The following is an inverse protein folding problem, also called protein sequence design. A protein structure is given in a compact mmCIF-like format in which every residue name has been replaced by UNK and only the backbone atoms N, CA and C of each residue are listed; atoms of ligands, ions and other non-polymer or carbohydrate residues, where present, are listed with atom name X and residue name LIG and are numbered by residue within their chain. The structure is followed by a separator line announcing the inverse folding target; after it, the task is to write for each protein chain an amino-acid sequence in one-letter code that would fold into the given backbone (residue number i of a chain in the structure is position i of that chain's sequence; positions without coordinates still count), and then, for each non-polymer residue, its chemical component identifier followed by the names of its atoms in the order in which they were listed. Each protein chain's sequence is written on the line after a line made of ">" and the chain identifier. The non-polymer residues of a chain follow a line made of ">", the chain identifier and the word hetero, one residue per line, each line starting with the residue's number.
data_IF_917287423090
#
_entry.id   IF_917287423090
#
_cell.length_a   1.000
_cell.length_b   1.000
_cell.length_c   1.000
_cell.angle_alpha   90.00
_cell.angle_beta   90.00
_cell.angle_gamma   90.00
#
_symmetry.space_group_name_H-M   'P 1'
#
loop_
_entity.id
_entity.type
_entity.pdbx_description
1 polymer ?
#
# COMPACT_ATOMS: atom_id res chain seq x y z
N UNK A 1 6.09 4.08 11.28
CA UNK A 1 5.25 4.60 10.11
C UNK A 1 3.93 4.90 10.85
N UNK A 2 3.41 5.41 11.30
CA UNK A 2 1.80 5.86 11.48
C UNK A 2 1.10 5.63 10.59
N UNK A 3 -0.46 4.45 10.25
CA UNK A 3 -0.94 4.84 9.77
C UNK A 3 -2.17 6.26 10.66
N UNK A 4 -2.99 6.85 9.91
CA UNK A 4 -3.62 7.66 10.70
C UNK A 4 -5.04 6.83 11.38
N UNK A 5 -5.35 7.35 12.22
CA UNK A 5 -6.32 6.48 13.41
C UNK A 5 -7.80 6.32 12.83
N UNK A 6 -7.71 6.98 11.89
CA UNK A 6 -9.11 6.37 10.95
C UNK A 6 -8.72 5.88 9.38
N UNK A 7 -7.49 5.59 9.23
CA UNK A 7 -7.13 5.27 8.15
C UNK A 7 -7.59 3.56 7.43
N UNK A 8 -8.06 3.03 8.68
CA UNK A 8 -8.51 1.62 7.71
C UNK A 8 -9.41 1.71 7.41
N UNK A 9 -10.67 2.49 8.32
CA UNK A 9 -11.83 3.11 8.12
C UNK A 9 -12.21 3.78 6.86
N UNK A 10 -11.13 4.63 6.26
CA UNK A 10 -11.01 5.20 4.79
C UNK A 10 -10.86 4.08 4.24
N UNK A 11 -9.60 3.33 4.03
CA UNK A 11 -9.43 2.48 2.93
C UNK A 11 -10.41 1.33 2.73
N UNK A 12 -11.08 0.84 3.75
CA UNK A 12 -12.31 0.03 3.46
C UNK A 12 -13.31 1.23 3.03
N UNK A 13 -13.66 2.06 3.05
CA UNK A 13 -15.12 2.70 2.50
C UNK A 13 -14.29 2.72 0.76
N UNK A 14 -13.36 3.30 0.62
CA UNK A 14 -12.69 3.30 -0.57
C UNK A 14 -12.81 2.25 -1.25
N UNK A 15 -12.43 1.09 -0.75
CA UNK A 15 -13.08 -0.14 -1.14
C UNK A 15 -14.20 -0.73 -1.75
N UNK A 16 -14.81 -0.56 -0.81
CA UNK A 16 -16.49 -0.19 -0.65
C UNK A 16 -17.52 0.30 -1.78
N UNK A 17 -16.40 1.39 -2.17
CA UNK A 17 -17.21 2.71 -2.82
C UNK A 17 -16.69 1.59 -4.82
N UNK A 18 -15.60 1.20 -4.72
CA UNK A 18 -15.06 0.40 -5.57
C UNK A 18 -15.77 -1.05 -5.83
N UNK A 19 -16.09 -1.74 -5.27
CA UNK A 19 -17.47 -2.82 -5.37
C UNK A 19 -18.78 -2.55 -5.62
N UNK A 20 -19.25 -1.04 -5.57
CA UNK A 20 -20.62 -0.64 -5.35
C UNK A 20 -20.26 0.04 -7.08
N UNK A 21 -18.92 0.04 -7.78
CA UNK A 21 -19.00 0.37 -9.50
C UNK A 21 -18.57 2.83 -8.78
N UNK A 22 -18.40 2.71 -7.97
CA UNK A 22 -18.55 4.37 -7.52
C UNK A 22 -16.67 4.85 -7.17
N UNK A 23 -16.71 5.92 -7.52
CA UNK A 23 -15.66 6.92 -7.88
C UNK A 23 -14.94 7.01 -6.83
N UNK A 24 -14.08 6.52 -6.07
CA UNK A 24 -13.50 6.98 -4.57
C UNK A 24 -12.92 8.31 -4.31
N UNK A 25 -12.83 9.22 -3.84
CA UNK A 25 -11.07 10.05 -3.76
C UNK A 25 -10.22 9.22 -3.21
N UNK A 26 -9.08 10.20 -3.92
CA UNK A 26 -7.85 10.44 -2.89
C UNK A 26 -7.57 10.91 -1.82
N UNK A 27 -7.52 10.11 -0.24
CA UNK A 27 -7.53 10.75 0.98
C UNK A 27 -6.19 9.80 1.52
N UNK A 28 -5.40 10.90 2.47
CA UNK A 28 -4.51 10.60 3.05
C UNK A 28 -4.47 9.23 3.92
N UNK A 29 -3.55 8.19 4.00
CA UNK A 29 -4.20 7.33 5.30
C UNK A 29 -3.04 7.12 6.10
N UNK A 30 -1.95 7.86 6.21
CA UNK A 30 -0.31 7.78 6.91
C UNK A 30 0.61 8.43 6.38
N UNK A 31 1.61 8.41 6.90
CA UNK A 31 2.71 9.35 6.72
C UNK A 31 4.07 8.50 6.90
N UNK A 32 4.91 8.46 5.95
CA UNK A 32 6.45 8.08 6.26
C UNK A 32 6.90 8.58 7.22
N UNK A 33 7.92 7.77 8.15
CA UNK A 33 8.69 8.12 9.25
C UNK A 33 9.92 9.33 8.07
N UNK A 34 10.36 10.24 8.72
CA UNK A 34 11.67 11.19 8.37
C UNK A 34 12.80 10.55 7.86
N UNK A 35 13.15 9.29 8.37
CA UNK A 35 14.15 8.57 7.78
C UNK A 35 13.74 7.62 6.87
N UNK A 36 12.46 7.14 6.77
CA UNK A 36 12.13 6.55 5.16
C UNK A 36 11.73 7.59 4.19
N UNK A 37 11.31 8.75 4.33
CA UNK A 37 11.34 9.76 3.46
C UNK A 37 12.59 10.08 3.12
N UNK A 38 13.55 10.24 4.02
CA UNK A 38 15.54 10.35 3.85
C UNK A 38 15.50 9.77 2.71
N UNK A 39 15.60 8.40 3.39
CA UNK A 39 15.93 7.07 2.61
C UNK A 39 15.15 6.64 1.30
N UNK A 40 14.19 7.20 0.83
CA UNK A 40 12.95 7.16 0.03
C UNK A 40 13.55 8.62 -1.30
N UNK A 41 14.19 9.63 -0.84
CA UNK A 41 14.96 10.92 -1.41
C UNK A 41 15.69 10.26 -1.58
N UNK A 42 16.85 9.78 -1.02
CA UNK A 42 18.36 9.32 -1.66
C UNK A 42 18.30 8.34 -2.80
N UNK A 43 17.67 7.09 -2.58
CA UNK A 43 17.22 6.31 -3.52
C UNK A 43 16.52 7.11 -5.19
N UNK A 44 15.51 8.19 -4.61
CA UNK A 44 15.16 8.96 -6.01
C UNK A 44 16.51 9.38 -6.66
N UNK A 45 17.18 10.24 -5.99
CA UNK A 45 18.33 11.20 -6.15
C UNK A 45 19.35 9.72 -7.44
N UNK A 46 19.83 9.01 -6.91
CA UNK A 46 20.47 7.76 -7.47
C UNK A 46 20.15 7.25 -8.55
N UNK A 47 18.62 7.32 -8.56
CA UNK A 47 18.07 6.82 -10.12
C UNK A 47 17.49 7.56 -11.08
N UNK A 48 18.11 9.45 -10.73
CA UNK A 48 17.57 10.23 -11.59
C UNK A 48 16.36 11.55 -11.45
N UNK A 49 15.40 10.79 -10.31
CA UNK A 49 14.62 11.04 -10.53
C UNK A 49 13.97 11.94 -9.31
N UNK A 50 13.09 13.12 -9.40
CA UNK A 50 12.57 14.36 -8.92
C UNK A 50 12.74 13.94 -7.16
N UNK A 51 12.99 14.44 -6.03
CA UNK A 51 12.41 14.21 -4.51
C UNK A 51 11.24 13.95 -4.41
N UNK A 52 10.75 13.58 -3.77
CA UNK A 52 9.20 13.25 -2.81
C UNK A 52 9.30 14.53 -2.04
N UNK A 53 8.33 15.28 -2.01
CA UNK A 53 8.06 16.49 -1.22
C UNK A 53 7.35 17.02 0.10
N UNK A 54 6.23 15.92 0.13
CA UNK A 54 5.45 14.84 1.16
C UNK A 54 5.54 13.77 1.47
N UNK A 55 5.36 13.38 2.96
CA UNK A 55 5.93 12.24 3.65
C UNK A 55 4.09 11.53 3.66
N UNK A 56 3.15 12.41 3.35
CA UNK A 56 1.85 12.14 3.15
C UNK A 56 1.39 10.32 2.36
N UNK A 57 0.99 9.47 3.20
CA UNK A 57 0.72 8.65 1.55
C UNK A 57 -1.08 8.34 1.09
N UNK A 58 -1.43 8.70 -0.13
CA UNK A 58 -2.15 8.73 -0.66
C UNK A 58 -2.55 7.33 -0.67
N UNK A 59 -4.13 7.36 -0.98
CA UNK A 59 -4.96 5.81 -1.41
C UNK A 59 -6.03 6.49 -2.12
N UNK A 60 -6.57 5.94 -3.05
CA UNK A 60 -7.65 5.49 -3.97
C UNK A 60 -8.25 4.03 -4.16
N UNK A 61 -6.92 3.35 -4.01
CA UNK A 61 -7.34 1.76 -4.00
C UNK A 61 -7.54 1.14 -5.10
N UNK A 62 -8.05 1.63 -6.09
CA UNK A 62 -8.43 1.44 -8.19
C UNK A 62 -7.91 0.19 -8.20
N UNK A 63 -6.29 0.21 -8.03
CA UNK A 63 -5.72 -0.42 -8.73
C UNK A 63 -5.34 -1.47 -7.78
N UNK A 64 -5.25 -1.23 -6.73
CA UNK A 64 -5.39 -2.38 -5.80
C UNK A 64 -6.79 -3.32 -5.51
N UNK A 65 -7.51 -2.36 -5.56
CA UNK A 65 -9.04 -3.86 -6.09
C UNK A 65 -9.06 -4.74 -7.12
N UNK A 66 -8.95 -3.82 -8.14
CA UNK A 66 -8.80 -4.52 -9.48
C UNK A 66 -7.89 -5.76 -9.45
N UNK A 67 -6.43 -5.74 -8.95
CA UNK A 67 -5.32 -6.77 -9.11
C UNK A 67 -6.14 -7.78 -7.89
N UNK A 68 -6.64 -7.76 -6.78
CA UNK A 68 -6.46 -8.43 -5.87
C UNK A 68 -8.27 -9.05 -5.35
N UNK A 69 -8.90 -7.85 -5.22
CA UNK A 69 -10.23 -8.68 -5.16
C UNK A 69 -10.82 -9.20 -6.65
N UNK A 70 -10.90 -8.80 -7.68
CA UNK A 70 -11.59 -9.14 -9.09
C UNK A 70 -10.58 -10.17 -9.53
N UNK A 71 -9.60 -9.73 -9.56
CA UNK A 71 -8.38 -10.92 -10.56
C UNK A 71 -8.32 -12.15 -9.47
N UNK A 72 -7.64 -11.83 -8.16
CA UNK A 72 -7.34 -12.93 -7.29
C UNK A 72 -8.06 -13.19 -6.36
N UNK A 73 -9.28 -12.46 -5.80
CA UNK A 73 -10.45 -13.54 -5.21
C UNK A 73 -10.50 -12.88 -4.22
N UNK A 74 -9.45 -11.63 -3.77
CA UNK A 74 -9.64 -11.73 -1.92
C UNK A 74 -10.42 -10.46 -2.11
N UNK A 75 -10.67 -10.54 -0.27
CA UNK A 75 -11.65 -9.87 -0.30
C UNK A 75 -11.65 -8.61 0.75
N UNK A 76 -12.65 -7.49 0.79
CA UNK A 76 -11.92 -6.11 1.34
C UNK A 76 -11.13 -6.11 2.73
N UNK A 77 -12.02 -7.37 3.47
CA UNK A 77 -10.82 -7.46 4.70
C UNK A 77 -9.28 -7.77 4.69
N UNK A 78 -9.25 -8.87 3.43
CA UNK A 78 -7.68 -9.29 3.28
C UNK A 78 -6.93 -7.69 2.67
N UNK A 79 -7.58 -6.91 1.98
CA UNK A 79 -6.89 -5.93 1.03
C UNK A 79 -6.47 -4.95 2.61
N UNK A 80 -7.27 -5.04 3.33
CA UNK A 80 -7.76 -4.09 4.39
C UNK A 80 -6.26 -4.70 5.12
N UNK A 81 -5.97 -6.05 5.82
CA UNK A 81 -4.95 -6.31 6.70
C UNK A 81 -3.63 -6.31 5.66
N UNK A 82 -3.87 -6.64 4.32
CA UNK A 82 -2.50 -6.44 3.63
C UNK A 82 -2.04 -4.70 3.88
N UNK A 83 -2.96 -4.04 3.58
CA UNK A 83 -2.19 -2.44 3.36
C UNK A 83 -1.35 -2.02 5.18
N UNK A 84 -2.30 -2.86 5.92
CA UNK A 84 -1.69 -2.52 7.57
C UNK A 84 -0.50 -3.58 8.00
N UNK A 85 -0.51 -4.18 7.27
CA UNK A 85 0.96 -5.27 7.90
C UNK A 85 2.03 -4.54 6.53
N UNK A 86 1.78 -4.24 5.44
CA UNK A 86 2.42 -3.64 4.47
C UNK A 86 3.10 -2.45 5.06
N UNK A 87 1.96 -0.93 5.92
CA UNK A 87 2.67 -0.07 6.22
C UNK A 87 2.89 0.18 7.80
N UNK A 88 3.38 -1.16 8.37
CA UNK A 88 3.23 -1.18 9.78
C UNK A 88 4.40 -0.12 10.24
N UNK A 89 4.57 -0.06 11.29
CA UNK A 89 5.79 1.06 11.68
C UNK A 89 7.39 0.61 11.65
N UNK A 90 7.17 -0.69 11.53
CA UNK A 90 8.50 -1.50 11.66
C UNK A 90 9.31 -1.74 10.07
N UNK A 91 8.09 -1.57 9.04
CA UNK A 91 8.16 -1.63 7.66
C UNK A 91 9.59 -0.81 7.36
N UNK A 92 10.08 -1.59 6.46
CA UNK A 92 11.48 -1.22 5.56
C UNK A 92 11.27 -0.76 4.43
N UNK A 93 12.07 0.09 3.80
CA UNK A 93 12.26 0.50 2.34
C UNK A 93 13.26 -0.28 2.02
N UNK A 94 12.40 -1.26 0.61
CA UNK A 94 13.28 -1.65 -0.25
C UNK A 94 14.26 -1.32 -1.69
N UNK A 95 13.57 -0.24 -1.79
CA UNK A 95 13.40 0.93 -3.11
C UNK A 95 12.84 1.78 -2.80
N UNK A 96 13.12 2.63 -4.19
CA UNK A 96 12.64 3.95 -3.97
C UNK A 96 10.94 4.25 -4.45
N UNK A 97 10.19 2.79 -4.59
CA UNK A 97 9.09 2.39 -4.65
C UNK A 97 8.34 1.88 -4.21
N UNK A 98 9.11 1.03 -3.17
CA UNK A 98 8.57 -0.09 -2.33
C UNK A 98 9.24 -0.38 -1.01
N UNK A 99 7.79 -0.32 0.09
CA UNK A 99 8.33 -1.19 1.49
C UNK A 99 7.25 -2.07 1.63
N UNK A 100 8.51 -2.49 2.55
CA UNK A 100 8.14 -4.03 2.71
C UNK A 100 7.85 -4.61 4.38
N UNK A 101 6.74 -5.32 4.68
CA UNK A 101 6.62 -6.05 6.21
C UNK A 101 8.04 -6.31 6.49
N UNK A 102 8.56 -6.48 7.69
CA UNK A 102 9.38 -7.28 8.22
C UNK A 102 8.98 -8.81 8.67
N UNK A 103 7.47 -8.57 9.19
CA UNK A 103 6.64 -9.45 9.62
C UNK A 103 6.05 -10.23 8.59
N UNK A 104 5.95 -11.78 8.57
CA UNK A 104 5.23 -12.78 7.54
C UNK A 104 3.40 -12.81 8.25
N UNK A 105 2.85 -12.29 7.29
CA UNK A 105 1.50 -12.37 7.77
C UNK A 105 0.41 -13.72 7.32
N UNK A 106 0.04 -14.10 8.15
CA UNK A 106 -0.71 -15.39 7.97
C UNK A 106 -2.09 -15.03 7.33
N UNK A 107 -2.48 -15.17 5.94
CA UNK A 107 -3.15 -14.67 4.98
C UNK A 107 -4.62 -15.84 4.87
N UNK A 108 -4.53 -16.53 6.06
CA UNK A 108 -5.79 -17.54 5.99
C UNK A 108 -6.18 -18.43 4.94
N UNK A 109 -5.37 -18.53 3.69
CA UNK A 109 -5.05 -19.82 3.09
C UNK A 109 -4.15 -20.33 2.82
N UNK A 110 -3.54 -20.76 3.78
CA UNK A 110 -2.49 -21.36 4.19
C UNK A 110 -1.08 -21.07 3.51
N UNK A 111 -0.75 -19.60 3.60
CA UNK A 111 0.23 -18.96 3.29
C UNK A 111 0.61 -18.24 4.22
N UNK A 112 2.39 -18.38 5.05
CA UNK A 112 3.05 -17.31 4.83
C UNK A 112 3.26 -15.73 4.42
N UNK A 113 2.92 -14.93 4.19
CA UNK A 113 3.01 -14.09 3.17
C UNK A 113 4.07 -12.29 3.95
N UNK A 114 5.12 -11.86 2.93
CA UNK A 114 5.21 -10.73 3.25
C UNK A 114 4.58 -10.00 2.45
N UNK A 115 4.06 -8.84 2.87
CA UNK A 115 2.98 -7.51 2.34
C UNK A 115 4.26 -6.80 1.89
N UNK A 116 4.47 -6.20 0.32
CA UNK A 116 4.94 -4.91 -0.40
C UNK A 116 4.16 -4.29 -0.49
N UNK A 117 4.31 -3.13 0.03
CA UNK A 117 3.66 -1.65 -0.26
C UNK A 117 4.21 -1.42 -1.72
N UNK A 118 3.45 -0.79 -2.59
CA UNK A 118 4.17 -0.33 -3.85
C UNK A 118 3.54 0.86 -3.92
N UNK A 119 4.29 2.08 -4.26
CA UNK A 119 3.90 3.39 -4.22
C UNK A 119 4.17 3.63 -5.90
N UNK A 120 3.17 4.46 -5.88
CA UNK A 120 3.13 5.57 -7.56
C UNK A 120 3.55 7.09 -6.93
N UNK A 121 4.64 8.06 -7.74
CA UNK A 121 4.61 9.00 -7.65
C UNK A 121 4.59 9.47 -8.33
N UNK A 122 3.75 10.85 -8.26
CA UNK A 122 2.92 11.54 -9.43
C UNK A 122 4.18 12.72 -9.92
N UNK A 123 4.12 13.12 -11.30
CA UNK A 123 5.47 14.35 -11.71
C UNK A 123 5.56 15.21 -11.06
N UNK A 124 4.21 15.79 -11.10
CA UNK A 124 4.14 17.54 -10.20
C UNK A 124 3.87 17.38 -9.13
N UNK A 125 4.78 17.77 -7.96
CA UNK A 125 4.01 17.71 -6.58
C UNK A 125 4.64 16.21 -6.11
N UNK A 126 5.74 15.35 -5.94
CA UNK A 126 5.58 13.98 -6.18
C UNK A 126 4.99 13.83 -4.46
N UNK A 127 4.12 13.49 -4.67
CA UNK A 127 2.87 12.72 -3.79
C UNK A 127 3.44 10.79 -3.53
N UNK A 128 3.42 10.52 -2.73
CA UNK A 128 3.53 8.65 -2.71
C UNK A 128 1.69 8.34 -2.60
N UNK A 129 1.48 7.88 -3.84
CA UNK A 129 -0.16 7.19 -3.72
C UNK A 129 0.21 5.34 -3.64
N UNK A 130 -0.19 5.00 -2.28
CA UNK A 130 -0.14 3.57 -2.54
C UNK A 130 -1.00 3.22 -3.49
N UNK A 131 -0.39 2.45 -4.05
CA UNK A 131 -0.70 1.55 -5.69
C UNK A 131 -1.50 0.40 -5.66
N UNK A 132 -0.83 -0.39 -4.97
CA UNK A 132 -1.44 -1.39 -4.25
C UNK A 132 -0.32 -2.26 -3.21
N UNK A 133 -0.48 -3.06 -3.02
CA UNK A 133 -0.26 -4.54 -1.69
C UNK A 133 0.29 -5.28 -2.90
N UNK A 134 1.37 -6.34 -2.54
CA UNK A 134 1.76 -7.54 -3.36
C UNK A 134 1.95 -8.23 -2.27
N UNK A 135 1.56 -9.42 -1.32
CA UNK A 135 1.81 -10.75 -0.54
C UNK A 135 2.58 -11.23 -1.02
N UNK A 136 3.90 -11.31 -0.76
CA UNK A 136 5.04 -12.41 -1.67
C UNK A 136 4.86 -13.60 -0.73
N UNK A 137 4.54 -15.01 -1.42
CA UNK A 137 4.55 -15.58 -0.61
C UNK A 137 2.98 -16.34 -0.96
N UNK A 138 2.28 -15.67 -1.57
CA UNK A 138 1.09 -15.77 -2.25
C UNK A 138 0.62 -16.88 -2.98
N UNK A 139 1.02 -18.51 -2.72
CA UNK A 139 0.50 -19.54 -3.86
C UNK A 139 -0.64 -20.09 -3.64
N UNK A 140 -1.57 -19.95 -2.64
CA UNK A 140 -2.47 -20.59 -2.28
C UNK A 140 -3.65 -19.20 -2.18
N UNK A 141 -4.19 -18.69 -3.63
CA UNK A 141 -4.87 -17.94 -3.42
C UNK A 141 -6.62 -18.19 -2.86
N UNK A 142 -7.47 -17.13 -2.20
CA UNK A 142 -8.92 -17.16 -2.17
C UNK A 142 -9.83 -17.89 -3.97
N UNK A 143 -10.93 -19.11 -3.04
CA UNK A 143 -11.51 -19.41 -4.07
C UNK A 143 -12.26 -18.68 -4.62
N UNK A 144 -12.39 -18.40 -6.13
CA UNK A 144 -13.25 -17.12 -6.99
C UNK A 144 -14.63 -17.98 -7.12
#
# INVERSE_FOLDING_TARGET
>A
MPLYDNALEIIRTNLGQLKNGERPKFVAIGKLTDEQLATINQKQLENGLPVVQCNEILYMGKHHYNSRAVKDGYSIDDLVKQVESALAETSVIENNKVLKSTVLRDDGYGNMVQDWAVFEMTAKRPKMELFSVIPKGDDNKPPK
#
